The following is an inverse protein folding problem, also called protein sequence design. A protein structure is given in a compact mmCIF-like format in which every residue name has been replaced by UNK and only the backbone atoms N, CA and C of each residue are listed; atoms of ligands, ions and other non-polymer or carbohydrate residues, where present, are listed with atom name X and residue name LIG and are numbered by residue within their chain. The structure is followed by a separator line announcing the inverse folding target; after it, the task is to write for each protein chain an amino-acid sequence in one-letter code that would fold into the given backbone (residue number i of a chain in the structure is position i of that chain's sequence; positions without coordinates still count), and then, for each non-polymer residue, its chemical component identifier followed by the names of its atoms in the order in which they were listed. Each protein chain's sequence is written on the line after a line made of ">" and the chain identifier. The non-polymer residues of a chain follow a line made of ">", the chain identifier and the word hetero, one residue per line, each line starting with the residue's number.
data_IF_054208952956
#
_entry.id   IF_054208952956
#
_cell.length_a   1.000
_cell.length_b   1.000
_cell.length_c   1.000
_cell.angle_alpha   90.00
_cell.angle_beta   90.00
_cell.angle_gamma   90.00
#
_symmetry.space_group_name_H-M   'P 1'
#
loop_
_entity.id
_entity.type
_entity.pdbx_description
1 polymer ?
#
# COMPACT_ATOMS: atom_id res chain seq x y z
N UNK A 1 -7.16 -27.64 -39.94
CA UNK A 1 -7.81 -29.36 -39.23
C UNK A 1 -8.11 -29.15 -37.82
N UNK A 2 -9.56 -29.49 -37.13
CA UNK A 2 -10.27 -30.53 -37.51
C UNK A 2 -9.23 -31.32 -36.35
N UNK A 3 -10.07 -32.36 -35.15
CA UNK A 3 -11.55 -31.66 -34.63
C UNK A 3 -11.43 -31.64 -32.94
N UNK A 4 -12.38 -31.59 -32.02
CA UNK A 4 -13.98 -31.26 -31.98
C UNK A 4 -14.68 -30.25 -30.93
N UNK A 5 -15.96 -29.66 -31.01
CA UNK A 5 -16.60 -30.15 -31.55
C UNK A 5 -17.72 -31.36 -31.05
N UNK A 6 -18.11 -31.30 -29.94
CA UNK A 6 -19.25 -31.81 -29.15
C UNK A 6 -20.22 -31.23 -28.52
N UNK A 7 -20.81 -30.05 -28.14
CA UNK A 7 -22.64 -30.44 -28.05
C UNK A 7 -22.83 -31.15 -26.49
N UNK A 8 -23.21 -30.77 -25.67
CA UNK A 8 -24.59 -31.24 -24.85
C UNK A 8 -25.05 -29.78 -24.51
N UNK A 9 -26.30 -29.74 -24.41
CA UNK A 9 -27.11 -28.59 -24.00
C UNK A 9 -27.91 -29.14 -22.52
N UNK A 10 -27.79 -28.54 -21.50
CA UNK A 10 -28.22 -29.61 -20.31
C UNK A 10 -28.68 -27.67 -19.44
N UNK A 11 -29.75 -27.59 -19.93
CA UNK A 11 -30.64 -26.71 -18.41
C UNK A 11 -31.22 -27.32 -17.84
N UNK A 12 -30.68 -27.06 -16.47
CA UNK A 12 -31.34 -27.08 -15.39
C UNK A 12 -31.93 -26.00 -14.53
N UNK A 13 -32.56 -25.96 -15.18
CA UNK A 13 -33.89 -24.99 -13.85
C UNK A 13 -34.48 -25.79 -12.80
N UNK A 14 -34.05 -25.74 -11.57
CA UNK A 14 -35.33 -26.44 -10.46
C UNK A 14 -34.67 -25.84 -9.76
N UNK A 15 -34.56 -24.52 -8.48
CA UNK A 15 -35.64 -23.89 -7.56
C UNK A 15 -35.22 -25.15 -6.48
N UNK A 16 -34.97 -24.55 -5.52
CA UNK A 16 -34.93 -24.87 -3.94
C UNK A 16 -34.17 -24.04 -2.97
N UNK A 17 -35.02 -22.99 -2.74
CA UNK A 17 -35.50 -22.23 -1.26
C UNK A 17 -33.91 -22.19 -0.48
N UNK A 18 -33.89 -20.80 -0.58
CA UNK A 18 -33.47 -20.08 0.92
C UNK A 18 -32.39 -20.43 1.92
N UNK A 19 -31.46 -19.89 2.12
CA UNK A 19 -30.99 -19.55 3.38
C UNK A 19 -30.64 -18.09 3.57
N UNK A 20 -30.78 -17.30 4.95
CA UNK A 20 -30.52 -16.12 5.28
C UNK A 20 -29.96 -14.87 4.34
N UNK A 21 -30.34 -13.71 4.01
CA UNK A 21 -29.53 -13.05 3.97
C UNK A 21 -28.97 -12.37 5.43
N UNK A 22 -27.90 -12.83 5.35
CA UNK A 22 -27.19 -12.39 6.48
C UNK A 22 -26.94 -10.32 5.74
N UNK A 23 -27.28 -9.52 6.32
CA UNK A 23 -26.78 -8.45 5.40
C UNK A 23 -24.88 -8.44 5.71
N UNK A 24 -24.95 -8.31 4.62
CA UNK A 24 -22.73 -7.83 3.83
C UNK A 24 -23.33 -6.12 4.97
N UNK A 25 -22.53 -6.37 5.44
CA UNK A 25 -22.74 -4.75 5.85
C UNK A 25 -21.39 -4.11 4.89
N UNK A 26 -21.97 -3.34 4.07
CA UNK A 26 -20.87 -2.80 2.88
C UNK A 26 -20.42 -1.53 3.71
N UNK A 27 -19.83 -1.79 4.38
CA UNK A 27 -19.03 -0.51 4.85
C UNK A 27 -17.84 0.22 4.00
N UNK A 28 -19.00 1.07 3.29
CA UNK A 28 -18.39 2.00 2.12
C UNK A 28 -18.37 3.26 2.31
N UNK A 29 -17.66 3.64 3.12
CA UNK A 29 -17.33 5.63 3.22
C UNK A 29 -16.92 6.10 1.70
N UNK A 30 -17.99 5.87 1.01
CA UNK A 30 -17.70 7.08 -0.25
C UNK A 30 -17.87 8.38 0.19
N UNK A 31 -16.25 9.03 0.94
CA UNK A 31 -16.08 10.13 1.40
C UNK A 31 -14.38 10.26 -0.14
N UNK A 32 -15.03 11.43 -0.64
CA UNK A 32 -13.43 12.03 -1.12
C UNK A 32 -12.73 12.59 -0.35
N UNK A 33 -11.56 11.31 0.18
CA UNK A 33 -10.96 11.55 0.96
C UNK A 33 -9.85 13.40 0.87
N UNK A 34 -10.05 14.40 1.25
CA UNK A 34 -9.63 15.84 0.99
C UNK A 34 -8.23 15.21 1.55
N UNK A 35 -7.21 14.68 0.76
CA UNK A 35 -5.89 14.05 1.37
C UNK A 35 -5.17 15.09 1.29
N UNK A 36 -4.83 15.38 2.87
CA UNK A 36 -4.12 16.66 3.42
C UNK A 36 -2.74 16.07 2.56
N UNK A 37 -1.84 17.41 1.48
CA UNK A 37 -1.37 17.39 0.92
C UNK A 37 0.05 16.50 1.31
N UNK A 38 0.56 16.12 3.23
CA UNK A 38 1.31 15.44 3.75
C UNK A 38 0.95 14.19 4.32
N UNK A 39 -0.68 14.01 4.18
CA UNK A 39 -1.06 12.31 4.78
C UNK A 39 -0.90 11.60 3.58
N UNK A 40 0.01 10.38 4.52
CA UNK A 40 0.44 9.47 3.48
C UNK A 40 -0.94 8.03 3.35
N UNK A 41 -1.42 7.41 3.27
CA UNK A 41 -2.18 6.28 2.76
C UNK A 41 -2.20 5.23 4.33
N UNK A 42 -2.50 5.19 5.09
CA UNK A 42 -2.16 3.83 5.98
C UNK A 42 -1.53 2.70 6.07
N UNK A 43 -1.63 2.51 4.69
CA UNK A 43 -1.45 1.49 3.76
C UNK A 43 -0.13 1.10 3.78
N UNK A 44 0.69 2.57 2.88
CA UNK A 44 2.07 2.99 2.37
C UNK A 44 2.56 2.58 3.86
N UNK A 45 2.33 3.49 5.00
CA UNK A 45 2.87 3.73 6.17
C UNK A 45 3.27 2.09 6.57
N UNK A 46 1.79 1.03 7.03
CA UNK A 46 2.08 -0.23 6.98
C UNK A 46 2.98 -0.92 6.45
N UNK A 47 2.75 -0.70 4.98
CA UNK A 47 3.62 -1.08 4.26
C UNK A 47 5.66 -1.29 4.56
N UNK A 48 5.52 0.45 4.32
CA UNK A 48 7.14 1.29 4.89
C UNK A 48 7.68 0.26 6.28
N UNK A 49 6.60 0.38 7.52
CA UNK A 49 7.07 -0.36 8.65
C UNK A 49 7.33 -1.52 8.87
N UNK A 50 6.76 -2.36 7.95
CA UNK A 50 6.82 -3.86 7.76
C UNK A 50 7.92 -3.85 7.16
N UNK A 51 8.75 -2.96 5.71
CA UNK A 51 9.29 -3.56 5.09
C UNK A 51 10.61 -3.04 5.63
N UNK A 52 10.85 -1.68 6.21
CA UNK A 52 12.13 -0.87 7.51
C UNK A 52 11.99 -2.09 8.78
N UNK A 53 11.30 -2.77 9.69
CA UNK A 53 11.38 -3.25 10.56
C UNK A 53 12.19 -4.79 10.19
N UNK A 54 12.28 -5.41 9.25
CA UNK A 54 13.53 -6.47 8.93
C UNK A 54 14.74 -6.37 9.01
N UNK A 55 15.20 -5.05 9.32
CA UNK A 55 16.53 -4.57 9.01
C UNK A 55 17.03 -3.48 10.44
N UNK A 56 16.06 -2.84 10.60
CA UNK A 56 16.04 -1.74 11.54
C UNK A 56 15.26 -1.94 12.61
N UNK A 57 15.18 -1.14 13.78
CA UNK A 57 14.47 -0.88 15.21
C UNK A 57 13.30 0.04 14.64
N UNK A 58 11.72 -0.17 15.66
CA UNK A 58 10.58 0.53 15.11
C UNK A 58 10.81 1.64 15.27
N UNK A 59 11.53 2.58 16.29
CA UNK A 59 11.94 3.47 16.64
C UNK A 59 12.59 4.85 15.04
N UNK A 60 13.77 3.57 14.35
CA UNK A 60 14.59 4.38 13.44
C UNK A 60 13.27 4.55 12.32
N UNK A 61 12.28 3.19 12.40
CA UNK A 61 11.72 3.42 10.73
C UNK A 61 10.54 4.28 11.80
N UNK A 62 10.13 4.60 12.29
CA UNK A 62 9.13 6.10 13.03
C UNK A 62 9.65 7.36 12.49
N UNK A 63 10.44 7.64 13.30
CA UNK A 63 11.57 8.50 12.74
C UNK A 63 11.80 8.83 11.26
N UNK A 64 12.20 7.61 10.43
CA UNK A 64 12.17 7.68 9.21
C UNK A 64 11.19 8.05 8.42
N UNK A 65 9.81 7.45 8.34
CA UNK A 65 8.88 7.65 7.50
C UNK A 65 8.21 9.19 7.92
N UNK A 66 8.16 9.62 9.33
CA UNK A 66 8.00 10.93 10.10
C UNK A 66 8.67 12.10 9.36
N UNK A 67 10.14 11.69 9.21
CA UNK A 67 10.58 13.02 8.20
C UNK A 67 10.74 12.75 7.24
N UNK A 68 10.50 11.97 6.52
CA UNK A 68 10.03 12.01 4.81
C UNK A 68 8.89 12.56 4.83
N UNK A 69 7.88 12.24 5.39
CA UNK A 69 6.23 12.66 4.89
C UNK A 69 6.21 14.25 5.48
N UNK A 70 6.74 14.62 6.51
CA UNK A 70 7.18 16.15 6.76
C UNK A 70 7.82 17.34 6.05
N UNK A 71 8.51 16.42 5.18
CA UNK A 71 9.99 16.78 4.04
C UNK A 71 8.68 17.05 2.45
N UNK A 72 8.18 15.82 2.33
CA UNK A 72 7.58 15.26 1.11
C UNK A 72 5.91 15.16 1.26
N UNK A 73 5.05 15.66 0.13
CA UNK A 73 3.88 15.21 -0.19
C UNK A 73 4.06 13.50 -0.77
N UNK A 74 2.97 13.06 -0.28
CA UNK A 74 2.37 12.03 -1.14
C UNK A 74 3.36 11.47 -2.47
N UNK A 75 2.81 12.36 -3.37
CA UNK A 75 3.09 12.29 -4.85
C UNK A 75 3.99 12.75 -4.70
N UNK A 76 4.88 13.51 -3.80
CA UNK A 76 6.39 13.71 -4.37
C UNK A 76 7.50 12.28 -4.14
N UNK A 77 7.60 11.43 -3.00
CA UNK A 77 7.51 10.54 -2.72
C UNK A 77 7.36 9.48 -4.05
N UNK A 78 6.23 9.43 -4.16
CA UNK A 78 6.38 8.16 -5.49
C UNK A 78 6.96 8.58 -6.69
N UNK A 79 7.23 9.81 -7.32
CA UNK A 79 8.28 10.41 -7.92
C UNK A 79 9.54 9.73 -7.21
N UNK A 80 10.15 10.12 -6.35
CA UNK A 80 11.28 9.37 -5.83
C UNK A 80 11.40 8.27 -5.50
N UNK A 81 10.33 7.40 -5.00
CA UNK A 81 10.50 5.97 -4.82
C UNK A 81 10.13 5.51 -6.02
N UNK A 82 9.98 6.26 -7.21
CA UNK A 82 9.94 5.21 -9.11
C UNK A 82 11.09 5.70 -9.44
N UNK A 83 11.69 6.43 -9.17
CA UNK A 83 13.16 7.13 -9.86
C UNK A 83 14.25 5.84 -8.80
N UNK A 84 13.94 5.77 -7.68
CA UNK A 84 15.55 5.15 -7.09
C UNK A 84 14.68 3.65 -7.38
N UNK A 85 13.60 3.14 -7.51
CA UNK A 85 13.23 1.48 -8.13
C UNK A 85 14.12 1.17 -9.68
N UNK A 86 13.93 2.34 -10.69
CA UNK A 86 14.12 2.29 -11.74
C UNK A 86 15.92 2.55 -12.15
N UNK A 87 16.36 3.50 -11.50
CA UNK A 87 17.98 4.39 -11.41
C UNK A 87 18.79 3.10 -9.98
N UNK A 88 18.15 2.65 -9.73
CA UNK A 88 18.50 1.69 -7.98
C UNK A 88 19.48 3.16 -7.19
N UNK A 89 19.47 4.24 -7.03
CA UNK A 89 19.91 4.96 -6.65
C UNK A 89 18.82 6.12 -5.59
N UNK A 90 18.57 6.52 -4.67
CA UNK A 90 18.11 7.11 -3.65
C UNK A 90 18.72 8.28 -3.83
N UNK A 91 17.67 9.46 -3.60
CA UNK A 91 18.47 10.84 -3.87
C UNK A 91 19.69 11.20 -2.30
N UNK A 92 20.17 12.35 -2.36
CA UNK A 92 21.31 11.96 -0.99
C UNK A 92 20.77 12.98 -0.02
N UNK A 93 19.40 13.64 -0.62
CA UNK A 93 18.17 14.76 0.53
C UNK A 93 17.90 13.52 1.48
N UNK A 94 17.19 12.35 0.82
CA UNK A 94 16.67 11.45 1.00
C UNK A 94 17.42 10.56 2.13
N UNK A 95 18.73 9.87 1.69
CA UNK A 95 19.65 9.34 2.32
C UNK A 95 20.21 10.10 3.67
N UNK A 96 19.81 11.26 3.79
CA UNK A 96 20.58 12.60 5.03
C UNK A 96 19.11 12.19 5.54
N UNK A 97 17.97 12.42 5.51
CA UNK A 97 16.82 11.92 6.17
C UNK A 97 16.98 10.60 7.12
N UNK A 98 17.32 9.31 6.52
CA UNK A 98 17.48 8.30 7.28
C UNK A 98 18.93 8.48 7.88
N UNK A 99 19.90 8.68 7.52
CA UNK A 99 21.02 9.17 8.51
C UNK A 99 21.00 9.90 9.27
N UNK A 100 19.94 10.95 10.07
CA UNK A 100 19.84 11.54 10.98
C UNK A 100 19.05 10.89 12.40
N UNK A 101 17.97 9.89 11.58
CA UNK A 101 17.11 9.12 12.36
C UNK A 101 18.23 8.07 13.25
N UNK A 102 19.22 7.95 12.32
CA UNK A 102 20.27 6.97 13.23
C UNK A 102 21.31 7.79 14.30
N UNK A 103 21.24 8.91 14.47
CA UNK A 103 21.77 9.77 15.26
C UNK A 103 21.11 9.77 16.62
N UNK A 104 19.60 10.18 15.82
CA UNK A 104 18.53 10.53 17.32
C UNK A 104 18.51 9.18 17.76
N UNK A 105 18.32 8.02 17.17
CA UNK A 105 18.00 6.92 18.21
C UNK A 105 19.58 6.61 18.93
N UNK A 106 20.47 7.23 19.09
CA UNK A 106 21.54 6.61 19.85
C UNK A 106 21.17 7.87 21.42
N UNK A 107 20.49 8.80 21.36
CA UNK A 107 20.76 9.31 22.51
C UNK A 107 19.95 8.36 23.40
#
# INVERSE_FOLDING_TARGET
>A
MRHHLILVLSTFVLAGTGISMAAAEENKPNNPVKQEKYEYPQEVIKTFMKGCGFTNSKEFCTCSIDKVRSQYSFAEFLKIDTAARETKKVPQEVINIFQSCRQDSKI
#
